data_IF_045289050061
#
_entry.id   IF_045289050061
#
_cell.length_a   1.000
_cell.length_b   1.000
_cell.length_c   1.000
_cell.angle_alpha   90.00
_cell.angle_beta   90.00
_cell.angle_gamma   90.00
#
_symmetry.space_group_name_H-M   'P 1'
#
loop_
_entity.id
_entity.type
_entity.pdbx_description
1 polymer ?
#
# COMPACT_ATOMS: atom_id res chain seq x y z
N UNK A 1 -4.85 19.80 0.49
CA UNK A 1 -5.40 18.12 0.08
C UNK A 1 -6.49 17.50 -0.09
N UNK A 2 -6.15 16.41 -0.79
CA UNK A 2 -6.84 15.12 -1.66
C UNK A 2 -8.19 14.83 -0.76
N UNK A 3 -7.76 14.19 0.75
CA UNK A 3 -9.29 14.12 1.29
C UNK A 3 -9.44 14.74 2.86
N UNK A 4 -10.00 15.42 2.79
CA UNK A 4 -10.42 16.05 4.28
C UNK A 4 -10.66 15.26 5.20
N UNK A 5 -10.30 15.63 6.62
CA UNK A 5 -10.57 14.70 7.89
C UNK A 5 -11.60 14.06 8.31
N UNK A 6 -12.79 15.34 8.01
CA UNK A 6 -14.15 14.58 8.40
C UNK A 6 -15.07 13.84 7.10
N UNK A 7 -14.05 14.10 5.89
CA UNK A 7 -14.58 13.17 4.95
C UNK A 7 -13.98 11.66 4.90
N UNK A 8 -13.23 11.76 5.54
CA UNK A 8 -12.46 10.76 6.35
C UNK A 8 -13.59 10.02 7.38
N UNK A 9 -13.20 10.57 8.46
CA UNK A 9 -14.02 10.18 9.54
C UNK A 9 -15.66 9.50 9.16
N UNK A 10 -16.49 10.60 8.21
CA UNK A 10 -17.56 9.78 8.02
C UNK A 10 -17.71 8.73 7.43
N UNK A 11 -16.40 8.02 6.51
CA UNK A 11 -16.30 6.86 6.05
C UNK A 11 -15.56 5.55 7.15
N UNK A 12 -14.59 5.89 7.81
CA UNK A 12 -14.27 5.44 8.86
C UNK A 12 -15.13 4.31 9.45
N UNK A 13 -15.04 2.72 9.97
CA UNK A 13 -15.22 1.77 10.25
C UNK A 13 -16.32 2.04 11.88
N UNK A 14 -15.70 2.80 12.25
CA UNK A 14 -16.15 2.97 13.78
C UNK A 14 -15.30 4.38 14.28
N UNK A 15 -16.52 5.16 14.81
CA UNK A 15 -15.57 6.59 16.10
C UNK A 15 -14.34 6.20 15.99
N UNK A 16 -13.54 7.31 16.00
CA UNK A 16 -12.14 7.79 16.53
C UNK A 16 -12.20 8.56 17.47
N UNK A 17 -11.19 7.88 19.04
CA UNK A 17 -10.58 9.11 19.82
C UNK A 17 -10.38 10.32 19.06
N UNK A 18 -10.53 11.30 20.02
CA UNK A 18 -9.92 12.69 19.78
C UNK A 18 -8.45 12.69 19.43
N UNK A 19 -7.74 11.95 19.64
CA UNK A 19 -5.87 11.45 19.96
C UNK A 19 -6.02 10.56 18.21
N UNK A 20 -6.85 9.45 17.90
CA UNK A 20 -6.85 9.20 17.02
C UNK A 20 -7.12 10.14 15.67
N UNK A 21 -8.34 11.13 15.92
CA UNK A 21 -8.52 12.14 14.54
C UNK A 21 -7.31 12.73 14.53
N UNK A 22 -6.40 13.29 15.62
CA UNK A 22 -5.26 14.43 15.61
C UNK A 22 -4.22 13.71 14.75
N UNK A 23 -4.00 12.30 15.00
CA UNK A 23 -3.00 11.54 14.15
C UNK A 23 -3.78 11.32 12.82
N UNK A 24 -4.97 10.91 12.71
CA UNK A 24 -5.61 10.77 11.14
C UNK A 24 -5.07 11.94 10.44
N UNK A 25 -5.36 13.40 11.14
CA UNK A 25 -4.77 14.34 10.17
C UNK A 25 -3.23 14.46 9.39
N UNK A 26 -2.53 13.91 10.58
CA UNK A 26 -1.14 14.07 10.26
C UNK A 26 -0.68 12.88 9.12
N UNK A 27 -1.59 11.90 9.20
CA UNK A 27 -1.01 10.87 8.31
C UNK A 27 -1.92 11.04 6.87
N UNK A 28 -2.75 11.44 6.76
CA UNK A 28 -3.60 11.99 5.28
C UNK A 28 -2.72 12.57 4.52
N UNK A 29 -1.85 13.76 5.86
CA UNK A 29 -1.17 14.69 4.72
C UNK A 29 0.25 13.96 4.59
N UNK A 30 0.70 13.04 5.46
CA UNK A 30 1.94 11.87 5.11
C UNK A 30 1.70 11.33 3.92
N UNK A 31 1.02 10.75 3.58
CA UNK A 31 0.10 9.63 2.97
C UNK A 31 0.12 10.71 1.09
N UNK A 32 -0.59 11.92 1.60
CA UNK A 32 -0.60 12.61 0.26
C UNK A 32 0.83 13.28 -0.34
N UNK A 33 1.64 13.64 0.79
CA UNK A 33 3.03 13.64 0.30
C UNK A 33 4.09 12.92 -0.05
N UNK A 34 3.66 11.47 0.29
CA UNK A 34 4.52 10.23 -0.17
C UNK A 34 4.21 9.90 -1.13
N UNK A 35 2.43 10.08 -2.06
CA UNK A 35 2.41 9.62 -3.14
C UNK A 35 2.90 10.33 -3.99
N UNK A 36 2.98 12.47 -3.86
CA UNK A 36 3.13 13.20 -4.67
C UNK A 36 5.02 12.86 -4.41
N UNK A 37 5.80 12.63 -3.57
CA UNK A 37 7.26 12.03 -3.95
C UNK A 37 7.49 11.34 -5.12
N UNK A 38 6.17 9.57 -4.92
CA UNK A 38 6.57 8.91 -5.88
C UNK A 38 6.10 9.31 -7.58
N UNK A 39 5.09 10.02 -7.62
CA UNK A 39 5.28 10.93 -8.89
C UNK A 39 6.00 11.70 -9.45
N UNK A 40 6.93 12.64 -8.17
CA UNK A 40 7.72 13.06 -8.74
C UNK A 40 8.96 12.47 -9.22
N UNK A 41 9.37 11.14 -8.32
CA UNK A 41 10.32 10.05 -8.51
C UNK A 41 10.66 10.02 -9.92
N UNK A 42 9.41 9.52 -10.27
CA UNK A 42 9.16 9.18 -12.15
C UNK A 42 8.98 10.41 -13.04
N UNK A 43 9.11 11.41 -12.56
CA UNK A 43 9.29 12.79 -13.85
C UNK A 43 7.27 13.40 -13.94
N UNK A 44 6.71 12.71 -13.44
CA UNK A 44 5.07 12.92 -13.07
C UNK A 44 5.19 14.21 -12.44
N UNK A 45 3.25 14.96 -12.29
CA UNK A 45 3.30 15.29 -11.42
C UNK A 45 1.39 14.74 -11.23
N UNK A 46 1.28 14.74 -9.66
CA UNK A 46 0.40 14.57 -9.12
C UNK A 46 -0.41 15.43 -9.42
N UNK A 47 -0.36 17.00 -9.16
CA UNK A 47 -1.45 18.39 -9.15
C UNK A 47 -1.71 17.88 -10.85
N UNK A 48 -1.07 17.79 -11.69
CA UNK A 48 -1.39 17.61 -13.11
C UNK A 48 -2.61 16.28 -13.78
N UNK A 49 -1.98 15.47 -12.96
CA UNK A 49 -2.66 13.71 -13.24
C UNK A 49 -3.91 13.88 -12.77
N UNK A 50 -3.91 14.51 -11.32
CA UNK A 50 -5.50 14.21 -10.46
C UNK A 50 -6.66 14.92 -10.78
N UNK A 51 -6.17 16.02 -12.30
CA UNK A 51 -7.32 16.46 -13.50
C UNK A 51 -8.03 15.17 -14.09
N UNK A 52 -7.07 14.20 -14.20
CA UNK A 52 -8.09 13.23 -14.37
C UNK A 52 -9.51 12.73 -13.27
N UNK A 53 -10.35 12.65 -13.30
CA UNK A 53 -11.27 12.26 -13.06
C UNK A 53 -10.80 10.92 -11.95
N UNK A 54 -10.93 9.77 -13.18
CA UNK A 54 -10.27 8.61 -12.80
C UNK A 54 -9.48 8.41 -11.46
N UNK A 55 -8.17 8.91 -11.65
CA UNK A 55 -7.00 9.10 -11.37
C UNK A 55 -6.96 9.79 -9.71
N UNK A 56 -7.93 10.83 -9.32
CA UNK A 56 -7.88 11.79 -8.40
C UNK A 56 -8.88 11.05 -7.40
N UNK A 57 -10.14 9.65 -7.84
CA UNK A 57 -10.53 8.88 -7.15
C UNK A 57 -10.02 7.92 -6.55
N UNK A 58 -8.93 7.06 -7.60
CA UNK A 58 -8.24 6.43 -6.97
C UNK A 58 -7.14 7.01 -5.89
N UNK A 59 -6.64 8.20 -6.37
CA UNK A 59 -5.65 8.66 -5.24
C UNK A 59 -6.30 8.72 -4.07
N UNK A 60 -7.80 9.37 -3.57
CA UNK A 60 -8.72 9.26 -2.60
C UNK A 60 -8.67 7.95 -2.04
N UNK A 61 -8.91 6.96 -2.85
CA UNK A 61 -8.76 5.95 -2.37
C UNK A 61 -7.88 4.79 -1.70
N UNK A 62 -6.80 5.11 -2.07
CA UNK A 62 -5.64 5.06 -1.92
C UNK A 62 -4.88 5.57 -0.58
N UNK A 63 -5.31 6.99 -0.47
CA UNK A 63 -5.06 7.98 0.65
C UNK A 63 -5.83 6.89 2.06
N UNK A 64 -7.13 6.72 1.68
CA UNK A 64 -8.03 6.14 2.57
C UNK A 64 -7.44 5.34 3.13
N UNK A 65 -6.75 3.96 2.30
CA UNK A 65 -7.04 2.72 2.56
C UNK A 65 -5.25 3.19 3.43
N UNK A 66 -3.98 3.48 3.38
CA UNK A 66 -3.19 3.54 3.75
C UNK A 66 -3.15 4.13 5.18
N UNK A 67 -4.27 5.29 5.63
CA UNK A 67 -4.43 5.97 6.75
C UNK A 67 -5.17 5.01 7.76
N UNK A 68 -6.47 4.34 6.79
CA UNK A 68 -7.46 3.16 7.32
C UNK A 68 -6.15 1.97 8.38
N UNK A 69 -5.51 1.58 7.10
CA UNK A 69 -4.13 0.71 7.56
C UNK A 69 -3.79 1.52 8.83
N UNK A 70 -2.71 2.08 8.35
CA UNK A 70 -2.15 2.89 9.46
C UNK A 70 -3.05 3.03 10.99
N UNK A 71 -3.97 3.13 11.22
CA UNK A 71 -4.57 3.39 12.19
C UNK A 71 -5.29 2.35 12.90
N UNK A 72 -6.04 1.35 12.30
CA UNK A 72 -6.12 -0.25 12.65
C UNK A 72 -5.23 -0.88 13.23
N UNK A 73 -3.77 -0.89 12.36
CA UNK A 73 -2.85 -1.57 12.31
C UNK A 73 -2.26 -0.88 13.56
N UNK A 74 -1.68 0.55 13.75
CA UNK A 74 -1.10 0.98 14.67
C UNK A 74 0.15 -0.02 15.49
N UNK A 75 -0.25 -0.28 16.94
CA UNK A 75 1.27 -0.73 17.95
C UNK A 75 1.35 -2.38 17.36
N UNK A 76 0.25 -2.80 16.15
CA UNK A 76 0.55 -3.93 16.01
C UNK A 76 1.08 -4.53 14.49
N UNK A 77 1.52 -3.43 14.38
CA UNK A 77 2.46 -3.23 12.73
C UNK A 77 3.73 -4.75 13.77
N UNK A 78 3.53 -5.45 13.09
CA UNK A 78 4.23 -7.08 13.46
C UNK A 78 3.35 -8.34 14.37
N UNK A 79 1.90 -8.01 14.61
CA UNK A 79 0.99 -9.05 15.74
C UNK A 79 -0.47 -9.09 14.58
N UNK A 80 -0.09 -10.75 14.47
CA UNK A 80 -1.65 -11.18 13.55
C UNK A 80 -2.99 -11.39 14.37
N UNK A 81 -2.83 -11.67 15.94
CA UNK A 81 -3.51 -12.21 16.32
C UNK A 81 -3.28 -12.97 17.72
N UNK A 82 -4.09 -12.25 18.91
CA UNK A 82 -3.87 -13.20 20.40
C UNK A 82 -5.36 -14.05 20.12
N UNK A 83 -5.42 -15.07 20.52
CA UNK A 83 -6.26 -16.00 20.96
C UNK A 83 -5.61 -16.68 22.51
N UNK A 84 -6.78 -16.46 23.21
CA UNK A 84 -6.40 -16.74 24.55
C UNK A 84 -6.49 -18.19 24.49
N UNK A 85 -5.45 -18.84 25.89
CA UNK A 85 -5.44 -19.85 25.74
C UNK A 85 -6.71 -21.38 26.14
N UNK A 86 -6.54 -21.90 25.27
CA UNK A 86 -7.45 -23.55 25.45
C UNK A 86 -7.07 -24.78 25.10
N UNK A 87 -6.16 -25.15 26.10
CA UNK A 87 -6.11 -26.22 26.05
C UNK A 87 -4.61 -26.35 25.17
N UNK A 88 -4.20 -27.71 24.91
CA UNK A 88 -2.68 -28.63 24.49
C UNK A 88 -2.48 -29.04 22.91
N UNK A 89 -2.13 -27.75 22.13
CA UNK A 89 -1.80 -27.91 20.97
C UNK A 89 -0.42 -26.86 20.75
N UNK A 90 0.58 -27.29 20.82
CA UNK A 90 1.60 -27.02 20.17
C UNK A 90 1.49 -27.24 18.58
N UNK A 91 1.79 -25.36 18.16
CA UNK A 91 2.21 -25.29 16.91
C UNK A 91 3.10 -24.90 16.55
N UNK A 92 4.16 -24.85 15.26
CA UNK A 92 5.62 -24.49 15.17
C UNK A 92 5.31 -22.84 14.64
N UNK A 93 6.48 -22.43 14.45
CA UNK A 93 6.58 -20.98 14.34
C UNK A 93 7.20 -21.16 12.91
N UNK A 94 6.47 -20.10 11.57
CA UNK A 94 7.22 -19.83 10.40
C UNK A 94 7.05 -18.19 10.33
N UNK A 95 8.02 -17.60 10.42
CA UNK A 95 8.43 -16.33 10.24
C UNK A 95 8.40 -15.96 8.57
N UNK A 96 7.38 -15.30 8.04
CA UNK A 96 7.47 -14.26 6.91
C UNK A 96 7.88 -13.21 6.83
N UNK A 97 8.84 -12.52 5.98
CA UNK A 97 9.37 -11.39 6.24
C UNK A 97 8.25 -9.82 6.80
N UNK A 98 9.16 -9.41 8.00
CA UNK A 98 8.60 -8.18 8.64
C UNK A 98 9.48 -7.01 8.07
N UNK A 99 9.76 -7.00 7.40
CA UNK A 99 10.86 -5.99 6.91
C UNK A 99 10.07 -4.70 6.50
N UNK A 100 9.80 -3.68 7.45
CA UNK A 100 9.57 -2.15 7.67
C UNK A 100 8.46 -1.69 8.30
N UNK A 101 7.99 -2.93 9.72
CA UNK A 101 6.94 -2.13 10.67
C UNK A 101 8.08 -0.85 11.35
N UNK A 102 8.49 0.00 11.10
CA UNK A 102 8.93 1.69 11.52
C UNK A 102 7.52 2.00 12.00
N UNK A 103 7.22 2.03 13.40
CA UNK A 103 5.99 2.97 14.17
C UNK A 103 5.16 3.73 13.35
N UNK A 104 4.00 3.53 13.03
CA UNK A 104 3.14 4.43 12.54
C UNK A 104 3.14 5.34 11.09
N UNK A 105 4.17 4.86 10.39
CA UNK A 105 3.98 5.29 8.99
C UNK A 105 3.44 4.96 7.99
N UNK A 106 2.54 5.67 7.63
CA UNK A 106 2.02 5.31 6.39
C UNK A 106 2.39 4.67 5.22
N UNK A 107 2.18 3.42 4.21
CA UNK A 107 2.96 2.68 3.36
C UNK A 107 2.40 2.82 2.25
N UNK A 108 3.03 3.06 0.91
CA UNK A 108 2.74 2.69 -0.34
C UNK A 108 2.99 0.87 -0.73
N UNK A 109 1.89 0.23 -0.89
CA UNK A 109 2.41 -0.64 -1.89
C UNK A 109 2.14 -0.69 -2.96
N UNK A 110 2.73 -2.20 -3.62
CA UNK A 110 2.44 -2.53 -5.02
C UNK A 110 1.86 -2.24 -5.78
N UNK A 111 0.63 -2.68 -5.07
CA UNK A 111 -0.77 -2.90 -5.54
C UNK A 111 -1.55 -1.15 -5.59
N UNK A 112 -0.96 -0.47 -4.82
CA UNK A 112 -1.31 1.13 -4.55
C UNK A 112 -0.82 1.64 -5.65
N UNK A 113 0.66 1.30 -6.11
CA UNK A 113 1.60 1.99 -7.14
C UNK A 113 1.00 1.24 -8.33
N UNK A 114 0.34 0.12 -8.57
CA UNK A 114 -0.63 -0.58 -9.78
C UNK A 114 -1.65 0.29 -10.32
N UNK A 115 -2.59 0.76 -9.07
CA UNK A 115 -3.74 1.22 -9.28
C UNK A 115 -3.50 3.11 -9.87
N UNK A 116 -2.22 3.76 -8.86
CA UNK A 116 -1.65 4.93 -9.04
C UNK A 116 -1.23 4.98 -10.96
N UNK A 117 -0.94 3.82 -11.35
CA UNK A 117 -0.49 4.09 -12.67
C UNK A 117 0.86 4.02 -12.52
N UNK A 118 1.99 3.47 -11.08
CA UNK A 118 3.27 3.84 -11.48
C UNK A 118 3.76 2.48 -11.21
N UNK A 119 3.06 1.65 -11.24
CA UNK A 119 3.80 0.18 -10.96
C UNK A 119 4.94 0.05 -12.47
N UNK A 120 6.17 -0.50 -12.19
CA UNK A 120 7.35 -0.61 -13.19
C UNK A 120 6.59 -1.28 -14.15
N UNK A 121 6.45 -1.05 -15.66
CA UNK A 121 6.15 -2.08 -16.25
C UNK A 121 7.06 -3.25 -16.77
N UNK A 122 7.34 -4.30 -15.73
CA UNK A 122 8.12 -5.47 -16.02
C UNK A 122 7.02 -6.29 -16.39
N UNK A 123 7.56 -7.34 -17.87
CA UNK A 123 7.29 -8.39 -18.41
C UNK A 123 6.84 -9.22 -16.99
N UNK A 124 5.53 -9.98 -16.57
CA UNK A 124 5.88 -10.79 -15.29
C UNK A 124 5.40 -12.15 -16.14
N UNK A 125 5.73 -11.91 -17.88
CA UNK A 125 5.61 -13.61 -18.04
C UNK A 125 7.55 -14.05 -18.64
N UNK A 126 7.44 -15.06 -17.83
CA UNK A 126 8.99 -15.99 -18.78
C UNK A 126 8.31 -16.67 -19.84
N UNK A 127 8.44 -16.12 -20.62
CA UNK A 127 8.46 -16.28 -22.36
C UNK A 127 9.28 -17.66 -22.44
N UNK A 128 9.10 -18.94 -22.98
CA UNK A 128 10.13 -19.56 -23.18
C UNK A 128 10.93 -19.26 -24.36
N UNK A 129 12.47 -19.33 -24.45
CA UNK A 129 12.82 -18.91 -25.55
C UNK A 129 12.38 -19.96 -26.50
N UNK A 130 12.72 -19.12 -28.13
CA UNK A 130 12.12 -19.18 -29.30
C UNK A 130 12.55 -20.46 -29.89
N UNK A 131 11.83 -21.87 -29.85
CA UNK A 131 12.82 -22.72 -30.20
C UNK A 131 13.51 -22.66 -31.59
N UNK A 132 14.69 -23.33 -31.24
CA UNK A 132 16.11 -22.90 -32.13
C UNK A 132 15.15 -23.86 -33.18
N UNK A 133 15.38 -23.13 -35.09
CA UNK A 133 15.09 -24.21 -35.86
C UNK A 133 16.42 -25.30 -35.75
N UNK A 134 16.14 -27.07 -36.05
CA UNK A 134 16.76 -27.58 -36.31
C UNK A 134 17.68 -27.04 -37.11
N UNK A 135 18.89 -26.78 -37.06
CA UNK A 135 20.11 -26.05 -38.12
C UNK A 135 20.97 -27.75 -37.97
N UNK A 136 21.27 -28.35 -39.15
CA UNK A 136 21.75 -29.23 -38.98
C UNK A 136 23.39 -28.80 -39.02
N UNK A 137 24.05 -29.67 -37.96
CA UNK A 137 25.22 -29.37 -37.33
C UNK A 137 26.10 -30.15 -38.34
N UNK A 138 26.50 -29.53 -38.99
CA UNK A 138 27.66 -30.80 -40.02
C UNK A 138 28.75 -30.34 -39.36
N UNK A 139 28.89 -32.02 -38.90
CA UNK A 139 30.76 -31.99 -38.32
C UNK A 139 30.65 -31.75 -36.84
#
# INVERSE_FOLDING_TARGET
>A
MLVDVEDFLARFPRPLSPEEEKRAAVLLDDAESLIRAEFARRGRSLDTEIRSVWLGLIARRVIVEMVSTAILVGDQAGRKSGSVQAGQVSESWSYGDAGSAMWGVVRLTDDHLKDLGLAEARSRGSFPRAPRWPERRYW
#
